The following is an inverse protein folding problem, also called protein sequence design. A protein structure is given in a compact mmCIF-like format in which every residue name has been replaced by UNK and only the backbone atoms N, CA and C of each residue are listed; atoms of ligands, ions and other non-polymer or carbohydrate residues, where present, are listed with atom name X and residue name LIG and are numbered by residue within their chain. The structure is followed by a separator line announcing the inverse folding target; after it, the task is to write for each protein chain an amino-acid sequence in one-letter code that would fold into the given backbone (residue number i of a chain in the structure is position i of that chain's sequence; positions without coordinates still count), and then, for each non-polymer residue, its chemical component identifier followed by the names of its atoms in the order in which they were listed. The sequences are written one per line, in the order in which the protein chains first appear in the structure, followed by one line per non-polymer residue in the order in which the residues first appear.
data_IF_209865331018
#
_entry.id   IF_209865331018
#
_cell.length_a   1.000
_cell.length_b   1.000
_cell.length_c   1.000
_cell.angle_alpha   90.00
_cell.angle_beta   90.00
_cell.angle_gamma   90.00
#
_symmetry.space_group_name_H-M   'P 1'
#
loop_
_entity.id
_entity.type
_entity.pdbx_description
1 polymer ?
#
# COMPACT_ATOMS: atom_id res chain seq x y z
N UNK A 1 -19.72 -18.22 5.91
CA UNK A 1 -19.59 -18.75 4.53
C UNK A 1 -18.81 -19.00 4.05
N UNK A 2 -18.01 -20.43 3.46
CA UNK A 2 -16.86 -20.47 2.67
C UNK A 2 -17.01 -19.97 1.36
N UNK A 3 -15.77 -19.23 1.25
CA UNK A 3 -16.02 -18.41 -0.64
C UNK A 3 -15.26 -19.49 -0.95
N UNK A 4 -16.47 -20.37 -2.19
CA UNK A 4 -15.74 -21.29 -3.03
C UNK A 4 -15.28 -20.76 -4.40
N UNK A 5 -14.27 -21.18 -4.88
CA UNK A 5 -13.68 -21.04 -6.20
C UNK A 5 -14.39 -21.72 -6.80
N UNK A 6 -15.00 -20.61 -8.30
CA UNK A 6 -15.49 -21.48 -9.09
C UNK A 6 -14.61 -21.62 -10.42
N UNK A 7 -14.30 -23.02 -10.87
CA UNK A 7 -13.31 -22.78 -12.06
C UNK A 7 -14.38 -22.76 -12.92
N UNK A 8 -13.04 -21.61 -14.39
CA UNK A 8 -13.81 -21.15 -15.11
C UNK A 8 -13.76 -22.35 -16.83
N UNK A 9 -14.02 -22.23 -18.02
CA UNK A 9 -13.50 -23.01 -19.24
C UNK A 9 -12.63 -22.09 -19.89
N UNK A 10 -12.11 -21.52 -19.33
CA UNK A 10 -11.18 -20.19 -19.83
C UNK A 10 -9.51 -20.44 -19.24
N UNK A 11 -8.49 -20.51 -19.62
CA UNK A 11 -7.31 -20.05 -19.20
C UNK A 11 -7.16 -18.70 -18.67
N UNK A 12 -6.36 -18.14 -18.00
CA UNK A 12 -5.94 -17.05 -17.26
C UNK A 12 -5.96 -15.78 -18.08
N UNK A 13 -5.51 -16.08 -19.49
CA UNK A 13 -5.00 -15.03 -20.65
C UNK A 13 -6.24 -14.53 -21.08
N UNK A 14 -7.20 -15.54 -21.84
CA UNK A 14 -8.32 -15.61 -22.01
C UNK A 14 -9.28 -14.73 -21.15
N UNK A 15 -9.60 -15.21 -19.83
CA UNK A 15 -9.98 -14.48 -18.95
C UNK A 15 -10.07 -12.82 -18.55
N UNK A 16 -8.59 -12.76 -18.68
CA UNK A 16 -7.94 -11.19 -18.52
C UNK A 16 -8.37 -10.54 -19.62
N UNK A 17 -8.33 -11.14 -20.64
CA UNK A 17 -8.23 -10.11 -22.34
C UNK A 17 -10.14 -10.02 -22.24
N UNK A 18 -10.54 -11.10 -21.81
CA UNK A 18 -12.22 -10.73 -22.12
C UNK A 18 -12.71 -9.52 -20.89
N UNK A 19 -12.22 -9.85 -19.76
CA UNK A 19 -12.49 -8.63 -18.90
C UNK A 19 -12.16 -7.46 -19.21
N UNK A 20 -11.03 -6.62 -19.39
CA UNK A 20 -10.53 -5.92 -20.60
C UNK A 20 -11.38 -5.58 -21.34
N UNK A 21 -11.41 -5.87 -22.63
CA UNK A 21 -12.55 -5.70 -23.74
C UNK A 21 -13.72 -5.57 -22.98
N UNK A 22 -14.58 -5.90 -22.34
CA UNK A 22 -15.44 -5.81 -21.73
C UNK A 22 -15.46 -3.96 -21.18
N UNK A 23 -14.45 -3.98 -20.86
CA UNK A 23 -13.91 -2.82 -19.91
C UNK A 23 -14.11 -1.63 -21.19
N UNK A 24 -12.79 -1.91 -21.97
CA UNK A 24 -13.00 -0.39 -23.24
C UNK A 24 -14.59 -0.48 -24.06
N UNK A 25 -15.34 -1.39 -23.82
CA UNK A 25 -16.36 -1.38 -24.64
C UNK A 25 -17.38 -1.00 -24.09
N UNK A 26 -17.54 -1.24 -22.50
CA UNK A 26 -18.71 -0.65 -21.34
C UNK A 26 -18.44 0.84 -20.88
N UNK A 27 -17.00 1.19 -20.78
CA UNK A 27 -16.76 2.54 -19.94
C UNK A 27 -16.18 3.50 -21.05
N UNK A 28 -16.67 4.52 -20.84
CA UNK A 28 -16.08 5.48 -21.99
C UNK A 28 -14.63 6.38 -21.52
N UNK A 29 -14.41 5.77 -20.35
CA UNK A 29 -13.03 6.55 -19.68
C UNK A 29 -12.43 5.41 -18.98
N UNK A 30 -11.36 4.56 -19.70
CA UNK A 30 -10.38 3.89 -18.83
C UNK A 30 -8.92 4.43 -18.56
N UNK A 31 -8.82 4.28 -17.22
CA UNK A 31 -7.29 4.88 -16.49
C UNK A 31 -6.75 3.25 -15.93
N UNK A 32 -5.43 3.14 -16.23
CA UNK A 32 -4.82 1.59 -15.81
C UNK A 32 -4.30 2.63 -15.05
N UNK A 33 -4.18 2.07 -13.38
CA UNK A 33 -3.02 2.18 -12.89
C UNK A 33 -1.79 1.92 -12.33
N UNK A 34 -0.97 2.45 -13.16
CA UNK A 34 0.77 1.47 -13.50
C UNK A 34 1.47 1.95 -12.33
N UNK A 35 2.27 1.09 -11.64
CA UNK A 35 3.38 1.23 -10.79
C UNK A 35 4.40 1.14 -11.12
N UNK A 36 5.15 0.52 -11.65
CA UNK A 36 6.30 0.07 -12.55
C UNK A 36 6.74 -1.31 -12.22
N UNK A 37 5.50 -2.25 -11.61
CA UNK A 37 6.20 -3.72 -11.66
C UNK A 37 5.43 -4.15 -12.10
N UNK A 38 5.78 -5.47 -12.09
CA UNK A 38 5.69 -6.68 -12.92
C UNK A 38 3.90 -7.13 -13.14
N UNK A 39 3.19 -6.75 -12.08
CA UNK A 39 1.84 -7.34 -12.13
C UNK A 39 1.07 -6.24 -12.94
N UNK A 40 0.92 -4.96 -12.35
CA UNK A 40 0.57 -3.79 -13.32
C UNK A 40 1.47 -3.45 -15.13
N UNK A 41 2.35 -3.83 -14.80
CA UNK A 41 3.16 -3.80 -16.52
C UNK A 41 2.28 -4.60 -17.49
N UNK A 42 2.02 -6.12 -16.63
CA UNK A 42 1.75 -6.63 -17.34
C UNK A 42 0.16 -6.61 -18.06
N UNK A 43 -1.03 -5.68 -16.83
CA UNK A 43 -2.14 -5.10 -17.35
C UNK A 43 -2.14 -4.14 -17.63
N UNK A 44 -1.00 -3.29 -18.06
CA UNK A 44 -0.77 -2.28 -18.92
C UNK A 44 -0.76 -2.64 -20.32
N UNK A 45 0.59 -4.11 -20.83
CA UNK A 45 0.76 -4.55 -22.08
C UNK A 45 -0.88 -4.62 -22.87
N UNK A 46 -1.49 -5.73 -22.00
CA UNK A 46 -2.85 -6.26 -22.15
C UNK A 46 -3.55 -5.39 -22.47
N UNK A 47 -3.77 -4.47 -21.90
CA UNK A 47 -4.96 -3.17 -21.90
C UNK A 47 -4.73 -2.11 -23.31
N UNK A 48 -3.22 -1.83 -23.34
CA UNK A 48 -2.75 -1.27 -24.47
C UNK A 48 -2.64 -2.04 -25.98
N UNK A 49 -2.39 -3.18 -25.95
CA UNK A 49 -2.78 -3.90 -27.28
C UNK A 49 -3.97 -4.38 -27.54
N UNK A 50 -5.05 -4.42 -26.52
CA UNK A 50 -6.38 -4.68 -26.89
C UNK A 50 -7.31 -3.09 -27.37
N UNK A 51 -6.48 -2.12 -26.44
CA UNK A 51 -6.99 -0.35 -27.04
C UNK A 51 -6.74 -0.29 -28.29
N UNK A 52 -5.16 -0.73 -28.52
CA UNK A 52 -4.96 -0.68 -30.35
C UNK A 52 -5.95 -1.31 -31.33
N UNK A 53 -6.46 -2.47 -30.80
CA UNK A 53 -7.09 -3.28 -31.69
C UNK A 53 -8.49 -3.17 -32.04
N UNK A 54 -9.02 -2.06 -31.02
CA UNK A 54 -9.97 -1.53 -31.19
C UNK A 54 -10.36 0.15 -31.39
N UNK A 55 -9.20 0.21 -31.73
CA UNK A 55 -9.32 1.92 -32.11
C UNK A 55 -9.71 2.78 -30.71
N UNK A 56 -9.46 2.26 -29.26
CA UNK A 56 -9.55 3.06 -28.32
C UNK A 56 -8.63 3.97 -28.08
N UNK A 57 -8.57 4.80 -26.64
CA UNK A 57 -7.80 5.58 -26.49
C UNK A 57 -8.20 5.05 -25.10
N UNK A 58 -6.62 5.04 -23.90
CA UNK A 58 -6.63 5.16 -22.41
C UNK A 58 -5.96 6.40 -22.09
N UNK A 59 -5.94 6.36 -20.71
CA UNK A 59 -5.43 6.86 -19.67
C UNK A 59 -4.36 6.04 -18.75
N UNK A 60 -3.62 6.81 -18.40
CA UNK A 60 -2.15 6.14 -17.31
C UNK A 60 -2.14 6.89 -16.11
N UNK A 61 -2.46 6.33 -15.20
CA UNK A 61 -1.95 6.84 -13.56
C UNK A 61 -0.58 6.24 -13.26
N UNK A 62 0.29 7.41 -12.73
CA UNK A 62 1.76 6.51 -12.16
C UNK A 62 1.52 7.48 -11.06
N UNK A 63 2.13 7.01 -9.86
CA UNK A 63 2.63 7.93 -8.33
C UNK A 63 3.92 7.82 -8.71
N UNK A 64 4.62 8.91 -8.69
CA UNK A 64 6.10 8.81 -8.62
C UNK A 64 6.05 9.18 -6.63
N UNK A 65 6.81 8.09 -6.45
CA UNK A 65 7.26 8.71 -4.52
C UNK A 65 8.61 9.12 -4.31
N UNK A 66 8.99 9.66 -5.48
CA UNK A 66 10.36 10.07 -5.21
C UNK A 66 11.66 9.51 -5.23
N UNK A 67 11.49 8.00 -4.31
CA UNK A 67 12.55 7.56 -3.67
C UNK A 67 12.53 5.62 -4.57
N UNK A 68 11.93 5.61 -5.91
CA UNK A 68 11.92 4.33 -6.52
C UNK A 68 13.26 4.33 -7.41
N UNK A 69 13.48 2.99 -7.65
CA UNK A 69 15.06 2.87 -8.41
C UNK A 69 15.14 3.21 -9.28
N UNK A 70 16.50 3.51 -10.50
CA UNK A 70 16.18 4.24 -11.61
C UNK A 70 15.60 3.15 -12.85
N UNK A 71 16.11 1.89 -12.40
CA UNK A 71 15.36 1.07 -13.87
C UNK A 71 14.23 0.94 -14.00
N UNK A 72 13.46 1.13 -12.42
CA UNK A 72 11.76 1.32 -12.71
C UNK A 72 11.55 2.39 -13.04
N UNK A 73 12.18 3.91 -12.86
CA UNK A 73 11.79 5.22 -13.71
C UNK A 73 12.20 5.11 -15.09
N UNK A 74 12.98 4.50 -15.08
CA UNK A 74 13.54 3.89 -16.96
C UNK A 74 12.32 3.11 -17.32
N UNK A 75 12.14 2.49 -16.94
CA UNK A 75 11.05 1.45 -17.07
C UNK A 75 9.40 1.80 -17.41
N UNK A 76 9.35 2.91 -16.44
CA UNK A 76 8.05 3.64 -16.70
C UNK A 76 8.35 4.11 -18.08
N UNK A 77 9.17 5.07 -18.28
CA UNK A 77 9.17 5.95 -19.28
C UNK A 77 8.96 5.43 -20.67
N UNK A 78 9.94 4.29 -20.50
CA UNK A 78 10.10 3.37 -21.61
C UNK A 78 8.57 2.65 -22.07
N UNK A 79 7.54 2.47 -21.30
CA UNK A 79 6.30 1.90 -21.64
C UNK A 79 5.53 3.07 -21.85
N UNK A 80 5.69 4.60 -21.38
CA UNK A 80 4.89 5.95 -21.64
C UNK A 80 5.43 6.11 -23.39
N UNK A 81 6.44 6.00 -23.56
CA UNK A 81 6.69 6.25 -25.11
C UNK A 81 6.33 5.13 -25.72
N UNK A 82 6.55 3.85 -25.61
CA UNK A 82 5.94 2.31 -26.42
C UNK A 82 4.49 2.67 -26.93
N UNK A 83 3.54 2.94 -25.88
CA UNK A 83 2.30 3.21 -25.86
C UNK A 83 1.79 4.58 -26.22
N UNK A 84 2.56 5.56 -26.85
CA UNK A 84 2.12 6.94 -27.18
C UNK A 84 0.83 6.79 -28.25
N UNK A 85 1.21 5.76 -28.69
CA UNK A 85 0.23 5.80 -29.94
C UNK A 85 -1.55 5.42 -29.48
N UNK A 86 -1.74 4.62 -28.04
CA UNK A 86 -3.08 4.61 -27.23
C UNK A 86 -3.50 5.05 -26.41
N UNK A 87 -1.85 5.73 -25.72
CA UNK A 87 -1.79 6.24 -24.52
C UNK A 87 -2.47 7.81 -24.87
N UNK A 88 -3.99 8.74 -24.27
CA UNK A 88 -4.80 9.50 -24.44
C UNK A 88 -3.67 10.80 -23.55
N UNK A 89 -3.36 10.69 -22.16
CA UNK A 89 -3.10 10.84 -21.20
C UNK A 89 -2.17 10.03 -19.99
N UNK A 90 -0.98 10.68 -20.03
CA UNK A 90 -0.29 9.86 -18.70
C UNK A 90 0.20 10.64 -17.65
N UNK A 91 -0.73 11.00 -16.67
CA UNK A 91 -0.74 11.14 -15.52
C UNK A 91 0.46 10.70 -14.61
N UNK A 92 1.69 10.99 -14.78
CA UNK A 92 3.00 11.51 -14.01
C UNK A 92 2.98 12.08 -12.80
N UNK A 93 2.35 11.46 -11.75
CA UNK A 93 2.22 12.32 -10.39
C UNK A 93 3.44 12.39 -9.48
N UNK A 94 4.16 13.40 -9.28
CA UNK A 94 5.07 13.82 -8.60
C UNK A 94 4.98 14.80 -7.67
N UNK A 95 3.52 15.06 -6.96
CA UNK A 95 2.96 15.92 -5.73
C UNK A 95 3.28 15.67 -4.55
N UNK A 96 3.33 16.23 -3.28
CA UNK A 96 3.90 15.80 -2.03
C UNK A 96 2.73 15.11 -1.17
N UNK A 97 2.59 13.87 -1.48
CA UNK A 97 1.87 12.90 -0.64
C UNK A 97 2.42 11.93 0.24
N UNK A 98 1.34 11.81 1.51
CA UNK A 98 1.91 11.71 3.01
C UNK A 98 1.35 9.90 2.50
N UNK A 99 2.81 9.16 3.05
CA UNK A 99 2.17 7.81 3.65
C UNK A 99 2.94 7.50 5.11
N UNK A 100 2.77 6.70 5.51
CA UNK A 100 3.06 6.07 6.61
C UNK A 100 4.83 5.55 6.37
N UNK A 101 5.62 6.15 7.58
CA UNK A 101 7.32 5.17 7.35
C UNK A 101 7.30 4.25 8.71
N UNK A 102 7.58 3.14 8.36
CA UNK A 102 7.64 2.24 9.22
C UNK A 102 8.79 2.23 9.57
N UNK A 103 9.73 3.03 9.83
CA UNK A 103 10.80 2.90 10.07
C UNK A 103 11.57 3.82 11.50
N UNK A 104 10.60 4.29 11.29
CA UNK A 104 10.99 5.91 12.50
C UNK A 104 9.67 5.87 13.38
N UNK A 105 10.16 6.06 14.77
CA UNK A 105 9.28 6.57 15.96
C UNK A 105 9.00 7.89 15.75
N UNK A 106 10.01 8.75 15.34
CA UNK A 106 10.32 9.86 15.40
C UNK A 106 9.62 10.60 14.39
N UNK A 107 9.54 10.12 13.46
CA UNK A 107 8.94 10.47 12.18
C UNK A 107 7.82 9.40 11.33
N UNK A 108 7.31 9.29 12.22
CA UNK A 108 6.16 8.16 11.71
C UNK A 108 5.21 8.17 10.12
N UNK A 109 5.35 9.08 9.89
CA UNK A 109 5.05 9.82 8.67
C UNK A 109 6.26 9.81 7.55
N UNK A 110 5.82 10.06 6.40
CA UNK A 110 6.84 10.29 5.71
C UNK A 110 6.10 10.72 4.31
N UNK A 111 6.75 12.10 3.45
CA UNK A 111 5.78 12.45 2.28
C UNK A 111 6.87 13.05 1.69
N UNK A 112 6.83 11.96 -0.09
CA UNK A 112 7.25 12.30 -0.91
C UNK A 112 7.26 13.69 -1.49
N UNK A 113 8.47 14.00 -2.30
CA UNK A 113 7.88 15.39 -2.96
C UNK A 113 7.83 16.68 -2.09
N UNK A 114 8.10 16.76 -0.99
CA UNK A 114 7.70 17.51 0.19
C UNK A 114 8.60 18.48 -0.22
N UNK A 115 7.98 19.90 -0.38
CA UNK A 115 8.34 21.57 -0.44
C UNK A 115 9.92 21.40 0.32
N UNK A 116 10.37 22.32 0.11
CA UNK A 116 11.42 22.96 0.84
C UNK A 116 12.77 22.19 1.25
N UNK A 117 12.55 20.92 0.75
CA UNK A 117 13.75 19.73 1.60
C UNK A 117 14.08 19.31 0.64
N UNK A 118 15.78 18.87 0.84
CA UNK A 118 16.49 18.03 -0.82
C UNK A 118 15.86 16.44 -0.95
N UNK A 119 15.72 16.72 -1.85
CA UNK A 119 15.34 14.95 -2.68
C UNK A 119 15.76 14.09 -3.13
N UNK A 120 15.37 13.21 -3.00
CA UNK A 120 16.12 11.48 -3.56
C UNK A 120 16.73 11.99 -5.19
N UNK A 121 15.98 12.49 -5.87
CA UNK A 121 16.11 12.62 -7.34
C UNK A 121 15.21 14.04 -7.73
N UNK A 122 15.36 14.23 -8.46
CA UNK A 122 14.34 15.15 -9.43
C UNK A 122 13.54 14.58 -10.21
N UNK A 123 12.16 15.00 -10.34
CA UNK A 123 11.09 14.58 -11.62
C UNK A 123 11.47 14.42 -12.97
N UNK A 124 10.91 14.25 -13.67
CA UNK A 124 10.99 14.01 -15.00
C UNK A 124 10.43 15.71 -15.62
N UNK A 125 10.84 16.41 -16.38
CA UNK A 125 10.21 17.60 -16.59
C UNK A 125 8.45 18.16 -16.81
N UNK A 126 7.88 16.86 -17.71
CA UNK A 126 6.57 16.60 -17.65
C UNK A 126 5.67 16.18 -16.25
N UNK A 127 6.09 15.64 -15.82
CA UNK A 127 5.53 15.41 -14.33
C UNK A 127 4.74 16.48 -13.56
N UNK A 128 3.34 16.32 -13.60
CA UNK A 128 2.77 16.79 -12.30
C UNK A 128 3.47 17.59 -11.36
N UNK A 129 3.76 18.10 -11.14
CA UNK A 129 4.46 18.98 -9.83
C UNK A 129 3.89 20.14 -9.34
N UNK A 130 2.96 20.78 -10.17
CA UNK A 130 2.32 21.81 -10.09
C UNK A 130 0.79 21.23 -8.79
N UNK A 131 0.62 21.83 -7.29
CA UNK A 131 -0.45 21.70 -6.59
C UNK A 131 -1.73 21.71 -7.27
N UNK A 132 -1.86 22.91 -8.38
CA UNK A 132 -3.04 23.36 -8.93
C UNK A 132 -3.43 22.73 -9.87
N UNK A 133 -2.83 21.48 -10.06
CA UNK A 133 -3.00 21.16 -11.44
C UNK A 133 -4.16 20.35 -11.40
N UNK A 134 -4.55 19.72 -10.20
CA UNK A 134 -5.86 19.12 -9.61
C UNK A 134 -6.71 19.65 -8.40
N UNK A 135 -7.96 20.53 -9.10
CA UNK A 135 -8.56 21.09 -8.13
C UNK A 135 -8.75 20.56 -6.72
N UNK A 136 -8.92 19.24 -6.97
CA UNK A 136 -9.10 18.27 -5.46
C UNK A 136 -7.77 18.55 -4.68
N UNK A 137 -6.96 18.71 -5.00
CA UNK A 137 -5.68 17.97 -4.17
C UNK A 137 -5.88 19.17 -3.07
N UNK A 138 -5.01 18.74 -2.00
CA UNK A 138 -4.82 19.37 -0.99
C UNK A 138 -3.13 18.82 -0.46
N UNK A 139 -2.47 19.93 -0.31
CA UNK A 139 -1.18 19.72 0.34
C UNK A 139 -0.60 18.84 1.70
N UNK A 140 0.13 17.27 1.14
CA UNK A 140 0.39 16.64 2.10
C UNK A 140 -0.93 15.66 2.24
N UNK A 141 -1.97 15.28 1.54
CA UNK A 141 -3.16 14.46 1.54
C UNK A 141 -2.65 13.09 1.36
N UNK A 142 -2.60 11.91 2.11
CA UNK A 142 -2.62 10.69 2.34
C UNK A 142 -2.54 9.65 0.40
N UNK A 143 -1.88 9.09 0.21
CA UNK A 143 -2.55 8.26 -1.11
C UNK A 143 -3.67 7.90 -1.36
N UNK A 144 -4.12 7.28 -0.54
CA UNK A 144 -5.71 6.60 -0.47
C UNK A 144 -6.61 7.52 -0.64
N UNK A 145 -6.38 8.90 -0.31
CA UNK A 145 -7.29 9.81 -0.17
C UNK A 145 -6.91 10.21 -1.91
N UNK A 146 -5.77 10.76 -2.11
CA UNK A 146 -5.60 10.82 -3.46
C UNK A 146 -6.05 9.86 -4.70
N UNK A 147 -6.16 8.68 -4.31
CA UNK A 147 -6.01 8.02 -5.65
C UNK A 147 -8.15 7.67 -5.59
N UNK A 148 -8.45 8.51 -4.59
CA UNK A 148 -10.20 8.25 -4.39
C UNK A 148 -10.77 9.46 -5.00
N UNK A 149 -10.19 10.77 -4.84
CA UNK A 149 -10.72 11.57 -5.37
C UNK A 149 -10.10 11.72 -6.63
N UNK A 150 -9.10 11.61 -7.15
CA UNK A 150 -8.61 11.25 -8.77
C UNK A 150 -9.49 10.36 -9.55
N UNK A 151 -9.95 9.17 -8.90
CA UNK A 151 -11.14 8.56 -9.57
C UNK A 151 -12.25 9.31 -9.76
N UNK A 152 -12.84 9.91 -8.68
CA UNK A 152 -13.92 10.80 -8.88
C UNK A 152 -13.67 12.09 -9.66
N UNK A 153 -12.71 12.78 -9.75
CA UNK A 153 -12.11 13.85 -10.52
C UNK A 153 -12.30 13.35 -12.26
N UNK A 154 -11.28 12.20 -12.42
CA UNK A 154 -11.37 11.16 -13.85
C UNK A 154 -12.37 10.94 -14.15
N UNK A 155 -13.08 10.36 -13.62
CA UNK A 155 -15.14 10.47 -13.84
C UNK A 155 -15.44 11.49 -14.79
N UNK A 156 -15.28 12.79 -13.86
CA UNK A 156 -16.10 13.88 -14.45
C UNK A 156 -17.62 13.06 -14.40
N UNK A 157 -17.90 13.03 -13.50
CA UNK A 157 -18.76 12.66 -13.42
C UNK A 157 -20.30 11.53 -14.54
N UNK A 158 -19.51 11.24 -15.08
CA UNK A 158 -19.67 10.21 -15.89
C UNK A 158 -18.91 8.55 -15.67
N UNK A 159 -19.55 7.41 -16.46
CA UNK A 159 -19.06 6.60 -15.66
C UNK A 159 -17.52 6.29 -16.84
N UNK A 160 -16.47 5.56 -15.30
CA UNK A 160 -15.21 5.72 -15.95
C UNK A 160 -14.63 4.13 -14.86
N UNK A 161 -13.44 4.04 -15.29
CA UNK A 161 -12.69 2.69 -15.06
C UNK A 161 -11.85 3.35 -14.68
N UNK A 162 -11.26 2.64 -13.22
CA UNK A 162 -10.10 2.27 -12.86
C UNK A 162 -9.28 0.84 -12.58
N UNK A 163 -8.66 0.99 -13.50
CA UNK A 163 -7.79 -0.79 -13.90
C UNK A 163 -6.98 -0.80 -12.67
N UNK A 164 -6.93 -1.70 -11.82
CA UNK A 164 -5.99 -2.32 -10.83
C UNK A 164 -5.26 -3.59 -10.55
N UNK A 165 -3.91 -3.36 -11.35
CA UNK A 165 -3.07 -4.70 -11.31
C UNK A 165 -3.18 -5.65 -9.82
N UNK A 166 -3.80 -6.21 -9.25
CA UNK A 166 -4.17 -6.32 -7.70
C UNK A 166 -4.24 -8.27 -8.42
N UNK A 167 -3.78 -9.25 -7.51
CA UNK A 167 -3.94 -10.27 -7.13
C UNK A 167 -4.63 -11.12 -6.26
N UNK A 168 -5.41 -11.63 -6.16
CA UNK A 168 -5.89 -12.39 -5.35
C UNK A 168 -4.72 -13.02 -4.10
N UNK A 169 -4.38 -14.12 -4.87
CA UNK A 169 -3.44 -15.24 -3.89
C UNK A 169 -2.03 -14.15 -3.40
N UNK A 170 -1.84 -12.80 -3.59
CA UNK A 170 -1.06 -11.93 -3.13
C UNK A 170 -1.12 -11.96 -1.73
N UNK A 171 -2.05 -11.62 -1.18
CA UNK A 171 -2.34 -11.53 0.10
C UNK A 171 -4.19 -11.18 0.68
N UNK A 172 -4.76 -12.09 1.55
CA UNK A 172 -5.76 -11.56 2.45
C UNK A 172 -6.92 -10.41 1.79
N UNK A 173 -6.09 -9.40 2.13
CA UNK A 173 -6.45 -7.87 1.77
C UNK A 173 -6.95 -8.05 0.25
N UNK A 174 -6.11 -8.11 -0.71
CA UNK A 174 -6.17 -8.37 -1.70
C UNK A 174 -7.30 -9.33 -2.17
N UNK A 175 -7.98 -10.70 -1.89
CA UNK A 175 -7.86 -11.80 -1.29
C UNK A 175 -10.24 -10.76 -1.14
N UNK A 176 -9.59 -10.41 -0.27
CA UNK A 176 -11.25 -9.75 0.12
C UNK A 176 -11.64 -8.51 -0.74
N UNK A 177 -10.31 -7.97 -1.38
CA UNK A 177 -11.12 -6.92 -2.44
C UNK A 177 -11.90 -7.07 -3.23
N UNK A 178 -11.39 -8.76 -3.98
CA UNK A 178 -12.48 -9.58 -4.88
C UNK A 178 -13.66 -10.27 -4.07
N UNK A 179 -13.42 -10.70 -2.90
CA UNK A 179 -14.71 -11.55 -2.68
C UNK A 179 -15.37 -11.38 -1.83
N UNK A 180 -15.33 -10.01 -1.32
CA UNK A 180 -16.35 -9.16 -0.60
C UNK A 180 -17.93 -9.08 -1.07
N UNK A 181 -18.57 -9.95 -0.02
CA UNK A 181 -20.46 -9.76 -0.61
C UNK A 181 -21.08 -8.52 -0.38
N UNK A 182 -19.94 -7.49 0.40
CA UNK A 182 -20.67 -6.04 0.85
C UNK A 182 -20.03 -5.04 -0.16
N UNK A 183 -19.35 -5.65 -1.24
CA UNK A 183 -18.39 -4.57 -2.38
C UNK A 183 -20.31 -4.35 -3.71
N UNK A 184 -20.19 -3.30 -3.87
CA UNK A 184 -21.29 -2.92 -5.07
C UNK A 184 -20.19 -3.19 -6.04
N UNK A 185 -21.09 -3.78 -6.80
CA UNK A 185 -20.44 -4.61 -8.69
C UNK A 185 -20.86 -3.72 -9.19
N UNK A 186 -20.21 -3.22 -10.78
CA UNK A 186 -21.10 -3.30 -11.95
C UNK A 186 -22.40 -4.21 -12.38
N UNK A 187 -21.76 -5.00 -11.77
CA UNK A 187 -23.37 -6.29 -12.38
C UNK A 187 -22.78 -7.80 -11.39
N UNK A 188 -23.82 -8.02 -10.96
CA UNK A 188 -24.00 -9.61 -10.37
C UNK A 188 -22.92 -10.29 -10.81
N UNK A 189 -23.03 -10.68 -12.35
CA UNK A 189 -21.83 -11.50 -13.20
C UNK A 189 -21.09 -10.85 -13.29
N UNK A 190 -20.15 -9.70 -12.20
CA UNK A 190 -18.90 -8.96 -12.67
C UNK A 190 -18.02 -9.06 -11.27
N UNK A 191 -17.76 -9.92 -11.18
CA UNK A 191 -17.15 -9.98 -9.83
C UNK A 191 -16.14 -9.15 -9.58
N UNK A 192 -15.29 -9.30 -10.56
CA UNK A 192 -13.64 -8.43 -10.54
C UNK A 192 -14.25 -6.76 -10.41
N UNK A 193 -15.12 -6.30 -9.90
CA UNK A 193 -15.77 -4.86 -10.51
C UNK A 193 -15.60 -4.34 -8.80
N UNK A 194 -15.21 -3.11 -8.67
CA UNK A 194 -15.67 -2.31 -7.21
C UNK A 194 -16.27 -0.78 -7.66
N UNK A 195 -17.78 -0.69 -7.55
CA UNK A 195 -18.14 0.98 -7.59
C UNK A 195 -17.41 1.50 -6.42
N UNK A 196 -17.12 2.53 -6.56
CA UNK A 196 -16.41 3.58 -6.24
C UNK A 196 -17.33 4.27 -5.32
N UNK A 197 -17.19 4.80 -4.10
CA UNK A 197 -18.34 5.57 -2.90
C UNK A 197 -18.87 6.16 -4.11
N UNK A 198 -18.69 7.41 -5.11
CA UNK A 198 -19.48 8.13 -5.31
C UNK A 198 -20.14 7.78 -6.35
N UNK A 199 -20.37 6.69 -7.06
CA UNK A 199 -20.96 5.92 -8.06
C UNK A 199 -20.72 6.34 -9.34
N UNK A 200 -19.91 7.16 -9.44
CA UNK A 200 -19.32 7.79 -10.73
C UNK A 200 -18.17 6.66 -11.50
N UNK A 201 -17.35 5.80 -11.21
CA UNK A 201 -16.23 5.27 -11.23
C UNK A 201 -16.76 4.02 -10.73
N UNK A 202 -15.54 3.08 -11.49
CA UNK A 202 -15.35 1.64 -10.90
C UNK A 202 -14.06 0.85 -10.95
N UNK A 203 -13.78 0.68 -9.69
CA UNK A 203 -12.61 -0.37 -9.62
C UNK A 203 -12.35 -1.74 -10.59
N UNK A 204 -11.38 -1.79 -11.41
CA UNK A 204 -11.57 -3.06 -12.54
C UNK A 204 -10.01 -3.81 -11.74
N UNK A 205 -10.63 -5.43 -11.50
CA UNK A 205 -9.33 -6.32 -11.57
C UNK A 205 -9.13 -6.85 -12.78
N UNK A 206 -8.53 -6.85 -14.08
CA UNK A 206 -8.48 -7.67 -14.77
C UNK A 206 -7.79 -9.02 -14.75
N UNK A 207 -6.86 -8.75 -13.80
CA UNK A 207 -5.75 -9.74 -13.22
C UNK A 207 -6.06 -10.74 -11.95
N UNK A 208 -6.98 -11.12 -11.31
CA UNK A 208 -7.37 -10.83 -9.83
C UNK A 208 -7.09 -12.71 -9.27
N UNK A 209 -7.32 -12.96 -10.60
CA UNK A 209 -6.96 -15.04 -10.48
C UNK A 209 -5.34 -15.53 -11.09
N UNK A 210 -4.51 -14.17 -11.35
CA UNK A 210 -3.16 -14.80 -11.78
C UNK A 210 -2.84 -15.25 -10.53
N UNK A 211 -1.35 -16.38 -10.73
CA UNK A 211 -0.46 -16.45 -9.59
C UNK A 211 0.53 -15.46 -10.13
N UNK A 212 1.83 -15.71 -8.71
CA UNK A 212 2.93 -15.32 -9.53
C UNK A 212 4.01 -15.48 -10.79
N UNK A 213 3.70 -16.89 -10.60
CA UNK A 213 4.26 -18.13 -11.47
C UNK A 213 4.09 -17.73 -13.17
N UNK A 214 1.62 -17.07 -13.30
CA UNK A 214 1.81 -17.27 -14.42
C UNK A 214 2.05 -15.80 -15.00
N UNK A 215 2.40 -14.56 -13.99
CA UNK A 215 2.84 -13.65 -14.69
C UNK A 215 4.24 -13.60 -15.05
N UNK A 216 5.22 -14.43 -14.72
CA UNK A 216 6.59 -14.45 -14.98
C UNK A 216 6.54 -15.63 -16.37
N UNK A 217 5.58 -16.38 -16.23
CA UNK A 217 5.40 -17.30 -17.97
C UNK A 217 4.85 -16.44 -18.92
N UNK A 218 4.08 -15.63 -18.70
CA UNK A 218 3.99 -14.64 -19.73
C UNK A 218 4.71 -13.99 -20.31
N UNK A 219 5.71 -13.14 -19.23
CA UNK A 219 6.76 -12.46 -19.97
C UNK A 219 7.62 -13.01 -20.46
N UNK A 220 7.78 -14.62 -20.18
CA UNK A 220 8.75 -15.73 -20.84
C UNK A 220 8.16 -15.55 -22.28
N UNK A 221 7.20 -15.89 -22.16
CA UNK A 221 6.34 -16.23 -23.85
C UNK A 221 6.36 -15.20 -24.64
N UNK A 222 5.94 -13.60 -24.08
CA UNK A 222 5.47 -12.85 -25.10
C UNK A 222 6.64 -11.90 -25.37
N UNK A 223 8.03 -12.08 -24.43
CA UNK A 223 9.40 -10.75 -24.83
C UNK A 223 8.46 -9.37 -24.66
N UNK A 224 7.86 -9.26 -24.10
CA UNK A 224 7.06 -7.97 -23.70
C UNK A 224 7.97 -7.25 -22.73
N UNK A 225 8.45 -5.82 -23.06
CA UNK A 225 9.21 -5.12 -21.97
C UNK A 225 8.54 -5.63 -20.54
N UNK A 226 9.57 -6.03 -19.16
CA UNK A 226 9.53 -5.94 -18.13
C UNK A 226 10.56 -4.89 -17.31
N UNK A 227 10.00 -4.56 -16.33
CA UNK A 227 11.22 -3.97 -15.44
C UNK A 227 12.51 -4.48 -14.98
N UNK A 228 12.80 -4.00 -15.33
CA UNK A 228 14.98 -4.84 -15.48
C UNK A 228 15.18 -5.11 -13.31
N UNK A 229 14.51 -4.28 -13.14
CA UNK A 229 14.94 -4.44 -11.85
C UNK A 229 14.36 -5.88 -10.90
N UNK A 230 13.98 -6.57 -11.69
CA UNK A 230 13.24 -7.67 -11.36
C UNK A 230 14.58 -8.77 -11.36
N UNK A 231 15.46 -8.58 -12.85
CA UNK A 231 16.75 -9.31 -13.26
C UNK A 231 17.52 -9.56 -12.37
N UNK A 232 17.72 -7.73 -11.23
CA UNK A 232 18.85 -7.27 -10.30
C UNK A 232 17.86 -8.40 -9.25
N UNK A 233 17.01 -7.89 -8.76
CA UNK A 233 16.49 -8.61 -7.62
C UNK A 233 16.80 -10.39 -7.58
N UNK A 234 16.70 -11.05 -9.00
CA UNK A 234 16.69 -12.37 -9.53
C UNK A 234 18.60 -12.45 -8.58
N UNK A 235 19.38 -11.49 -9.06
CA UNK A 235 20.79 -11.88 -9.05
C UNK A 235 21.21 -11.37 -7.39
N UNK A 236 20.62 -10.68 -7.00
CA UNK A 236 20.27 -10.49 -5.27
C UNK A 236 20.33 -11.90 -4.73
N UNK A 237 19.43 -12.83 -5.06
CA UNK A 237 18.95 -13.79 -4.29
C UNK A 237 17.43 -13.68 -3.80
N UNK A 238 16.95 -12.81 -4.26
CA UNK A 238 15.32 -12.45 -3.98
C UNK A 238 14.43 -13.19 -4.68
N UNK A 239 13.56 -14.29 -4.04
CA UNK A 239 12.93 -15.11 -3.84
C UNK A 239 11.52 -14.62 -4.80
N UNK A 240 11.27 -15.18 -5.67
CA UNK A 240 10.31 -14.67 -6.63
C UNK A 240 8.62 -13.83 -6.10
N UNK A 241 8.67 -15.03 -4.93
CA UNK A 241 6.86 -14.10 -4.68
C UNK A 241 7.18 -13.20 -3.21
N UNK A 242 8.84 -12.73 -3.48
CA UNK A 242 9.16 -10.98 -2.25
C UNK A 242 9.59 -10.23 -3.36
N UNK A 243 9.43 -10.73 -4.57
CA UNK A 243 9.90 -9.61 -5.90
C UNK A 243 8.80 -8.37 -6.00
N UNK A 244 8.87 -7.53 -5.26
CA UNK A 244 7.52 -6.55 -4.80
C UNK A 244 8.35 -5.07 -5.30
N UNK A 245 7.42 -4.33 -5.87
CA UNK A 245 8.15 -2.75 -5.99
C UNK A 245 6.52 -1.77 -5.66
N UNK A 246 6.69 -1.27 -4.46
CA UNK A 246 5.88 0.17 -4.10
C UNK A 246 6.63 1.22 -3.58
N UNK A 247 6.06 1.80 -2.42
CA UNK A 247 6.72 3.02 -1.84
C UNK A 247 7.56 2.47 -0.61
N UNK A 248 8.54 2.69 -0.41
CA UNK A 248 10.07 2.02 0.15
C UNK A 248 9.75 1.78 1.34
N UNK A 249 8.82 2.92 2.03
CA UNK A 249 9.42 2.83 3.49
C UNK A 249 8.32 2.40 4.51
N UNK A 250 6.96 1.79 3.91
CA UNK A 250 5.98 1.39 3.87
C UNK A 250 5.95 -0.01 4.35
N UNK A 251 5.21 -1.13 5.80
CA UNK A 251 5.18 -2.05 6.37
C UNK A 251 5.62 -3.41 5.53
N UNK A 252 4.86 -3.15 4.53
CA UNK A 252 5.23 -4.28 3.03
C UNK A 252 6.78 -4.18 2.83
N UNK A 253 7.28 -2.88 2.12
CA UNK A 253 8.20 -2.82 1.44
C UNK A 253 9.73 -2.43 1.79
N UNK A 254 9.51 -2.70 3.33
CA UNK A 254 10.86 -1.86 4.13
C UNK A 254 11.92 -3.28 4.26
N UNK A 255 11.49 -4.30 4.06
CA UNK A 255 12.15 -5.44 3.76
C UNK A 255 12.83 -5.50 2.95
N UNK A 256 12.81 -5.05 1.56
CA UNK A 256 13.43 -4.65 0.85
C UNK A 256 14.25 -3.47 0.41
N UNK A 257 14.48 -2.91 1.46
CA UNK A 257 15.66 -1.57 1.35
C UNK A 257 16.86 -1.57 1.50
N UNK A 258 17.48 -3.35 2.05
CA UNK A 258 18.53 -3.47 1.99
C UNK A 258 19.20 -3.78 0.41
N UNK A 259 18.37 -3.75 -0.34
CA UNK A 259 18.44 -3.56 -2.35
C UNK A 259 18.98 -2.42 -2.80
N UNK A 260 18.76 -1.35 -2.41
CA UNK A 260 19.24 -0.09 -2.54
C UNK A 260 20.86 0.02 -2.59
N UNK A 261 21.01 -0.14 -1.11
CA UNK A 261 22.73 -0.61 -0.63
C UNK A 261 23.50 -1.26 -2.20
N UNK A 262 22.82 -2.13 -2.21
CA UNK A 262 23.60 -3.36 -3.68
C UNK A 262 23.49 -2.55 -4.60
N UNK A 263 22.44 -2.20 -5.32
CA UNK A 263 21.73 -1.99 -6.37
C UNK A 263 22.04 -0.35 -6.68
N UNK A 264 22.03 0.82 -5.89
CA UNK A 264 21.83 1.78 -5.52
C UNK A 264 22.85 2.13 -4.76
N UNK A 265 23.87 2.50 -4.67
CA UNK A 265 24.02 3.01 -3.45
C UNK A 265 24.51 4.72 -3.24
N UNK A 266 24.28 5.28 -4.40
CA UNK A 266 24.49 7.17 -4.63
C UNK A 266 22.90 7.25 -4.25
N UNK A 267 21.95 6.89 -4.43
CA UNK A 267 20.29 6.43 -3.89
C UNK A 267 20.21 6.27 -2.38
N UNK A 268 20.99 5.29 -2.34
CA UNK A 268 20.90 4.84 -0.56
C UNK A 268 21.22 5.83 -0.02
N UNK A 269 22.17 6.75 -0.03
CA UNK A 269 22.79 7.64 0.83
C UNK A 269 21.83 9.09 0.81
N UNK A 270 21.30 8.98 -0.73
CA UNK A 270 20.27 9.88 -0.59
C UNK A 270 19.02 10.06 -0.07
N UNK A 271 18.82 8.54 0.31
CA UNK A 271 17.54 8.20 0.84
C UNK A 271 17.85 8.45 2.44
N UNK A 272 18.98 8.24 2.88
CA UNK A 272 20.07 7.97 4.39
C UNK A 272 19.51 9.46 4.76
N UNK A 273 19.87 10.50 3.78
CA UNK A 273 19.58 12.08 4.43
C UNK A 273 18.37 12.40 4.58
N UNK A 274 17.67 11.92 3.14
CA UNK A 274 16.41 12.22 3.57
C UNK A 274 14.74 11.90 4.43
N UNK A 275 14.96 10.73 4.74
CA UNK A 275 14.29 9.66 5.55
C UNK A 275 14.58 9.06 6.94
N UNK A 276 13.77 10.14 8.10
CA UNK A 276 14.64 8.98 9.54
C UNK A 276 14.41 7.36 9.47
N UNK A 277 14.86 6.76 10.02
CA UNK A 277 15.24 5.31 10.00
C UNK A 277 15.55 4.70 8.90
N UNK A 278 15.86 5.26 7.76
CA UNK A 278 16.01 4.45 6.24
C UNK A 278 17.44 3.20 6.45
N UNK A 279 18.49 3.73 7.52
CA UNK A 279 19.72 3.17 7.82
C UNK A 279 19.16 2.00 8.70
N UNK A 280 18.46 2.35 9.99
CA UNK A 280 17.90 1.01 11.03
C UNK A 280 17.13 -0.13 9.88
N UNK A 281 16.27 1.10 9.30
CA UNK A 281 15.29 0.10 7.82
C UNK A 281 16.02 -1.19 6.81
N UNK A 282 17.27 -0.52 6.30
CA UNK A 282 18.52 -1.18 5.48
C UNK A 282 19.07 -2.20 6.18
N UNK A 283 19.73 -2.01 7.81
CA UNK A 283 20.26 -3.28 8.45
C UNK A 283 19.05 -4.29 9.09
N UNK A 284 17.88 -3.57 9.34
CA UNK A 284 16.98 -4.90 10.35
C UNK A 284 16.15 -5.33 9.87
N UNK A 285 15.43 -4.72 8.25
CA UNK A 285 14.25 -4.94 8.13
C UNK A 285 13.84 -6.14 6.77
N UNK A 286 15.17 -6.44 6.40
CA UNK A 286 15.27 -7.47 5.54
C UNK A 286 15.47 -8.88 6.40
N UNK A 287 15.66 -8.76 7.16
CA UNK A 287 15.94 -10.26 8.33
C UNK A 287 14.93 -10.81 9.21
N UNK A 288 14.85 -12.10 8.95
CA UNK A 288 13.87 -12.75 10.42
C UNK A 288 13.93 -11.99 11.69
N UNK A 289 14.27 -10.91 11.93
CA UNK A 289 15.20 -10.26 13.42
C UNK A 289 13.72 -9.61 13.94
N UNK A 290 14.18 -9.82 15.91
CA UNK A 290 12.74 -9.20 16.25
C UNK A 290 12.80 -8.14 16.57
N UNK A 291 13.41 -6.96 15.74
CA UNK A 291 13.48 -5.73 15.88
C UNK A 291 12.42 -5.24 15.53
N UNK A 292 12.15 -5.52 14.52
CA UNK A 292 10.54 -4.82 13.81
C UNK A 292 9.12 -5.55 14.65
N UNK A 293 9.67 -6.87 15.21
CA UNK A 293 8.93 -7.84 15.58
C UNK A 293 8.27 -8.49 14.21
N UNK A 294 8.80 -9.21 13.49
CA UNK A 294 8.22 -9.48 12.09
C UNK A 294 7.79 -10.95 12.61
N UNK A 295 6.59 -11.31 12.65
CA UNK A 295 6.66 -12.95 12.68
C UNK A 295 7.36 -13.65 14.08
N UNK A 296 8.49 -13.09 14.90
CA UNK A 296 8.95 -13.60 16.02
C UNK A 296 8.99 -11.95 16.74
N UNK A 297 8.56 -11.79 18.17
CA UNK A 297 9.11 -10.66 19.28
C UNK A 297 9.67 -11.61 20.48
N UNK A 298 10.59 -11.00 21.05
CA UNK A 298 11.31 -11.36 21.76
C UNK A 298 10.90 -10.14 23.10
N UNK A 299 10.78 -10.27 24.66
CA UNK A 299 10.41 -9.59 25.41
C UNK A 299 11.75 -9.89 26.74
N UNK A 300 12.00 -9.19 27.63
CA UNK A 300 12.92 -9.19 28.66
C UNK A 300 12.09 -10.41 29.32
N UNK A 301 13.22 -11.64 29.88
CA UNK A 301 12.79 -12.66 30.85
C UNK A 301 11.50 -12.07 31.87
N UNK A 302 12.06 -10.77 32.65
CA UNK A 302 11.72 -10.47 34.20
C UNK A 302 10.49 -9.70 34.09
N UNK A 303 10.33 -9.07 32.54
CA UNK A 303 8.39 -8.42 31.85
C UNK A 303 7.94 -9.14 31.79
N UNK A 304 6.39 -9.01 32.13
CA UNK A 304 5.20 -9.80 31.46
C UNK A 304 4.94 -8.83 30.22
N UNK A 305 4.09 -9.19 29.02
CA UNK A 305 3.81 -8.56 28.23
C UNK A 305 3.35 -7.17 28.31
N UNK A 306 2.67 -7.32 28.63
CA UNK A 306 1.76 -5.63 29.45
C UNK A 306 3.01 -4.93 30.16
N UNK A 307 4.07 -5.17 30.71
CA UNK A 307 5.11 -4.27 31.26
C UNK A 307 6.22 -4.35 30.35
N UNK A 308 6.21 -4.69 29.08
CA UNK A 308 6.93 -4.95 28.12
C UNK A 308 6.04 -3.58 27.49
N UNK A 309 4.73 -4.08 27.00
CA UNK A 309 4.26 -2.64 26.07
C UNK A 309 4.35 -1.52 26.69
N UNK A 310 4.01 -1.02 28.07
CA UNK A 310 4.28 0.30 29.25
C UNK A 310 5.69 0.86 28.16
N UNK A 311 6.63 -0.38 28.95
CA UNK A 311 8.30 -0.28 28.66
C UNK A 311 8.23 1.04 26.99
N UNK A 312 7.64 -0.14 25.89
CA UNK A 312 8.12 0.69 24.61
C UNK A 312 7.27 1.59 24.73
N UNK A 313 6.02 1.91 25.42
CA UNK A 313 5.61 3.08 25.60
C UNK A 313 6.18 4.61 25.61
N UNK A 314 6.79 4.23 26.70
CA UNK A 314 7.26 5.38 27.29
C UNK A 314 9.15 5.49 26.68
N UNK A 315 9.42 4.32 25.84
CA UNK A 315 10.68 4.68 25.56
C UNK A 315 10.57 5.36 24.00
N UNK A 316 9.70 5.46 23.19
CA UNK A 316 9.43 6.54 22.24
C UNK A 316 8.93 7.81 22.53
N UNK A 317 8.91 8.29 21.36
CA UNK A 317 8.70 10.05 21.55
C UNK A 317 7.25 10.12 22.08
N UNK A 318 7.51 11.14 22.74
CA UNK A 318 5.77 11.92 23.83
C UNK A 318 5.07 11.36 22.13
N UNK A 319 4.73 12.21 21.15
CA UNK A 319 3.65 12.38 20.57
C UNK A 319 3.22 11.43 19.95
N UNK A 320 4.37 10.41 19.64
CA UNK A 320 3.99 8.84 19.11
C UNK A 320 3.17 8.13 20.05
N UNK A 321 3.76 8.38 20.97
CA UNK A 321 3.75 7.28 22.63
C UNK A 321 2.19 7.63 22.53
N UNK A 322 1.28 8.79 22.73
CA UNK A 322 0.48 9.36 23.09
C UNK A 322 -0.90 8.25 22.06
N UNK A 323 -0.30 9.22 20.83
CA UNK A 323 -1.23 8.05 19.83
C UNK A 323 -1.28 6.87 20.01
N UNK A 324 -0.32 6.28 20.53
CA UNK A 324 -0.35 4.48 20.64
C UNK A 324 -1.19 4.20 21.62
N UNK A 325 -1.35 5.31 22.85
CA UNK A 325 -2.01 4.99 23.92
C UNK A 325 -3.16 5.56 23.83
N UNK A 326 -3.59 6.20 23.06
CA UNK A 326 -5.27 6.32 22.56
C UNK A 326 -6.01 5.48 21.99
N UNK A 327 -5.30 4.88 21.02
CA UNK A 327 -5.54 3.60 19.93
C UNK A 327 -5.57 2.30 21.37
N UNK A 328 -5.17 1.91 21.87
CA UNK A 328 -4.82 0.81 22.78
C UNK A 328 -5.78 0.85 23.87
N UNK A 329 -5.96 2.28 24.28
CA UNK A 329 -6.99 2.20 25.30
C UNK A 329 -8.13 2.08 24.93
N UNK A 330 -8.68 2.27 23.79
CA UNK A 330 -10.14 1.94 22.96
C UNK A 330 -10.00 0.38 22.81
N UNK A 331 -8.82 -0.28 21.85
CA UNK A 331 -8.84 -1.64 22.46
C UNK A 331 -8.82 -2.33 23.38
N UNK A 332 -8.50 -1.95 24.54
CA UNK A 332 -8.50 -2.72 25.64
C UNK A 332 -9.76 -2.39 26.42
N UNK A 333 -10.33 -1.58 26.36
CA UNK A 333 -12.06 -0.52 26.61
C UNK A 333 -12.85 -1.49 25.85
N UNK A 334 -12.90 -1.54 24.38
CA UNK A 334 -13.56 -2.27 23.66
C UNK A 334 -13.55 -3.95 24.32
N UNK A 335 -12.48 -4.28 24.31
CA UNK A 335 -13.45 -6.27 24.87
C UNK A 335 -13.47 -5.77 26.55
N UNK A 336 -13.27 -4.90 27.16
CA UNK A 336 -13.70 -4.71 28.70
C UNK A 336 -15.19 -4.93 28.50
N UNK A 337 -15.84 -4.03 27.81
CA UNK A 337 -17.03 -3.92 27.46
C UNK A 337 -18.19 -5.59 26.97
N UNK A 338 -16.95 -6.14 26.76
CA UNK A 338 -17.16 -7.76 26.11
C UNK A 338 -17.28 -8.36 27.21
N UNK A 339 -16.99 -8.06 28.25
CA UNK A 339 -16.62 -8.93 29.58
C UNK A 339 -15.05 -9.86 29.08
N UNK A 340 -14.46 -9.60 28.27
CA UNK A 340 -12.74 -9.84 27.93
C UNK A 340 -11.62 -9.17 28.09
N UNK A 341 -10.93 -9.58 29.13
CA UNK A 341 -10.00 -8.92 30.25
C UNK A 341 -9.10 -9.70 28.92
N UNK A 342 -7.54 -8.93 28.60
CA UNK A 342 -6.79 -8.81 27.30
C UNK A 342 -5.95 -9.86 27.95
N UNK A 343 -5.28 -10.74 27.35
CA UNK A 343 -4.21 -11.92 28.26
C UNK A 343 -3.14 -11.87 27.75
N UNK A 344 -2.42 -11.54 28.31
CA UNK A 344 -0.58 -11.59 27.92
C UNK A 344 -0.08 -12.52 26.43
N UNK A 345 -1.05 -13.82 26.43
CA UNK A 345 -0.75 -13.84 25.23
C UNK A 345 -2.10 -14.98 25.00
N UNK A 346 -2.14 -14.96 23.65
CA UNK A 346 -2.89 -16.45 22.85
C UNK A 346 -2.23 -17.36 21.41
N UNK A 347 -2.76 -18.52 21.23
CA UNK A 347 -2.19 -19.35 20.52
C UNK A 347 -3.03 -17.82 19.01
N UNK A 348 -1.63 -17.90 17.69
CA UNK A 348 -2.32 -17.65 16.77
C UNK A 348 -2.38 -15.70 16.68
N UNK A 349 -2.39 -15.77 18.20
CA UNK A 349 -2.17 -13.26 18.07
C UNK A 349 -1.56 -12.82 17.40
N UNK A 350 0.03 -12.92 17.29
CA UNK A 350 0.78 -12.50 16.59
C UNK A 350 0.47 -12.62 14.62
N UNK A 351 -0.55 -13.39 14.65
CA UNK A 351 -1.41 -13.83 12.94
C UNK A 351 -2.26 -12.77 12.53
N UNK A 352 -2.36 -13.19 11.15
CA UNK A 352 -3.46 -12.17 10.56
C UNK A 352 -4.77 -11.64 11.34
N UNK A 353 -5.34 -12.76 11.90
CA UNK A 353 -6.34 -12.80 12.75
C UNK A 353 -6.43 -11.75 13.87
N UNK A 354 -7.15 -10.91 14.59
CA UNK A 354 -7.12 -9.71 15.51
C UNK A 354 -7.84 -10.64 16.43
N UNK A 355 -7.04 -11.58 16.82
CA UNK A 355 -7.00 -12.26 18.60
C UNK A 355 -6.43 -11.68 19.73
N UNK A 356 -7.19 -10.95 20.46
CA UNK A 356 -6.66 -9.66 21.39
C UNK A 356 -5.13 -10.56 22.59
N UNK A 357 -4.45 -9.89 22.55
CA UNK A 357 -3.22 -9.99 23.53
C UNK A 357 -2.13 -8.80 23.78
N UNK A 358 -1.75 -8.54 25.02
CA UNK A 358 -0.73 -8.14 25.08
C UNK A 358 0.28 -8.13 23.91
N UNK A 359 0.55 -9.34 24.05
CA UNK A 359 1.91 -9.69 22.90
C UNK A 359 1.50 -9.12 21.53
N UNK A 360 0.20 -8.84 21.23
CA UNK A 360 -0.15 -8.52 19.55
C UNK A 360 -0.02 -6.91 19.73
N UNK A 361 -0.47 -6.27 21.00
CA UNK A 361 0.04 -4.52 21.14
C UNK A 361 1.66 -4.61 21.02
N UNK A 362 2.07 -5.84 21.79
CA UNK A 362 3.99 -5.29 21.71
C UNK A 362 4.47 -5.46 19.98
N UNK A 363 3.41 -6.23 19.62
CA UNK A 363 3.89 -6.72 17.73
C UNK A 363 3.21 -5.19 17.09
N UNK A 364 2.60 -4.16 17.50
CA UNK A 364 1.99 -3.27 16.61
C UNK A 364 3.06 -2.44 17.28
N UNK A 365 3.47 -1.73 18.35
CA UNK A 365 4.28 -1.23 18.49
C UNK A 365 5.67 -1.27 18.31
N UNK A 366 6.52 -2.28 18.29
CA UNK A 366 7.73 -3.12 17.46
C UNK A 366 7.55 -2.80 15.67
N UNK A 367 6.43 -3.30 15.14
CA UNK A 367 6.25 -2.89 14.08
C UNK A 367 6.27 -1.24 13.37
N UNK A 368 6.27 -0.61 14.20
CA UNK A 368 5.91 0.64 13.77
C UNK A 368 4.76 0.69 13.16
N UNK A 369 3.53 0.36 13.46
CA UNK A 369 2.39 -0.04 13.03
C UNK A 369 1.18 1.31 13.38
N UNK A 370 2.03 2.80 12.54
CA UNK A 370 1.30 4.15 13.45
C UNK A 370 -0.42 3.84 13.17
N UNK A 371 -0.80 3.30 12.38
CA UNK A 371 -2.32 3.20 12.76
C UNK A 371 -2.90 2.16 12.98
N UNK A 372 -1.95 1.13 14.06
CA UNK A 372 -2.32 0.08 14.59
C UNK A 372 -3.44 -0.61 13.77
N UNK A 373 -3.07 -0.99 12.46
CA UNK A 373 -4.26 -1.52 11.42
C UNK A 373 -4.48 -3.02 11.97
N UNK A 374 -3.11 -3.79 12.81
CA UNK A 374 -3.56 -5.23 13.36
C UNK A 374 -4.41 -5.10 14.24
N UNK A 375 -4.90 -4.01 14.92
CA UNK A 375 -5.69 -3.91 16.25
C UNK A 375 -6.93 -3.36 15.46
N UNK A 376 -7.28 -3.12 14.09
CA UNK A 376 -8.72 -3.42 13.84
C UNK A 376 -8.60 -1.98 13.88
N UNK A 377 -8.18 -1.03 13.85
CA UNK A 377 -7.78 0.40 13.47
C UNK A 377 -8.04 0.80 12.02
N UNK A 378 -8.56 1.88 11.22
CA UNK A 378 -8.06 2.35 10.45
C UNK A 378 -7.51 4.03 10.36
N UNK A 379 -7.06 4.59 9.49
CA UNK A 379 -6.28 5.97 9.58
C UNK A 379 -7.54 6.68 10.16
N UNK A 380 -7.02 7.77 10.32
CA UNK A 380 -8.20 8.63 10.80
C UNK A 380 -7.96 10.25 9.85
N UNK A 381 -8.61 10.71 9.61
CA UNK A 381 -8.18 11.50 8.14
C UNK A 381 -7.84 13.22 9.07
N UNK A 382 -6.50 13.29 8.51
CA UNK A 382 -6.10 14.39 9.37
C UNK A 382 -6.58 15.51 10.02
N UNK A 383 -7.61 16.10 9.14
CA UNK A 383 -8.83 17.17 9.63
C UNK A 383 -9.11 16.56 10.95
N UNK A 384 -9.50 15.87 11.31
CA UNK A 384 -10.12 14.88 12.63
C UNK A 384 -8.91 14.89 13.85
N UNK A 385 -7.99 14.73 13.28
CA UNK A 385 -6.95 13.94 14.45
C UNK A 385 -6.70 13.88 15.67
N UNK A 386 -6.22 15.53 15.51
CA UNK A 386 -6.69 16.49 16.87
C UNK A 386 -7.15 16.75 17.43
N UNK A 387 -8.57 16.76 17.39
CA UNK A 387 -10.02 16.69 18.08
C UNK A 387 -10.26 15.23 18.42
N UNK A 388 -9.75 13.91 17.54
CA UNK A 388 -10.00 12.67 17.96
C UNK A 388 -8.87 12.66 19.33
N UNK A 389 -7.62 12.98 18.87
CA UNK A 389 -6.68 13.30 20.04
C UNK A 389 -7.23 13.29 21.60
N UNK A 390 -7.39 14.72 21.42
CA UNK A 390 -8.06 15.19 22.89
C UNK A 390 -9.11 14.96 23.49
N UNK A 391 -10.12 14.08 22.65
CA UNK A 391 -11.32 13.02 22.74
C UNK A 391 -11.21 11.91 23.79
N UNK A 392 -9.70 11.82 23.02
CA UNK A 392 -9.58 10.24 23.74
C UNK A 392 -8.63 10.08 24.49
N UNK A 393 -7.71 11.43 24.56
CA UNK A 393 -6.93 11.68 25.91
C UNK A 393 -7.85 11.85 27.25
N UNK A 394 -9.63 12.86 27.00
CA UNK A 394 -10.35 12.62 27.83
C UNK A 394 -11.42 10.87 28.25
N UNK A 395 -11.43 10.64 27.33
CA UNK A 395 -11.79 9.01 27.58
C UNK A 395 -10.90 8.02 28.42
N UNK A 396 -9.74 8.24 28.07
CA UNK A 396 -8.50 7.70 28.61
C UNK A 396 -8.88 7.78 30.66
N UNK A 397 -8.87 9.06 30.68
CA UNK A 397 -8.70 9.52 32.00
C UNK A 397 -10.22 8.80 32.58
N UNK A 398 -11.46 9.28 31.96
CA UNK A 398 -12.53 8.28 32.58
C UNK A 398 -12.38 6.98 33.16
N UNK A 399 -11.81 6.26 32.03
CA UNK A 399 -11.91 4.45 31.91
C UNK A 399 -10.52 4.39 32.61
N UNK A 400 -9.52 5.01 33.15
CA UNK A 400 -8.38 4.88 34.44
C UNK A 400 -7.31 3.89 33.48
N UNK A 401 -7.69 4.19 32.07
CA UNK A 401 -6.65 3.12 30.98
C UNK A 401 -5.60 4.00 30.41
N UNK A 402 -4.24 3.72 30.97
CA UNK A 402 -3.13 4.23 30.11
C UNK A 402 -2.92 5.79 30.85
N UNK A 403 -4.13 6.02 32.02
CA UNK A 403 -3.56 7.56 31.84
C UNK A 403 -2.01 7.55 32.27
N UNK A 404 -1.63 8.82 31.96
CA UNK A 404 -0.34 9.33 32.50
C UNK A 404 -0.50 9.36 33.71
N UNK A 405 0.29 8.57 34.59
CA UNK A 405 0.60 8.71 36.37
C UNK A 405 2.66 8.98 35.80
N UNK A 406 2.60 9.96 35.80
CA UNK A 406 3.87 10.88 36.16
C UNK A 406 5.12 10.06 35.95
#
# INVERSE_FOLDING_TARGET
MSIYKIPLPLNILEAARERITWTLNTLPRVCVSFSGGKDSGLMLHLTAELARQMGKKICVLFIDWEAQFSCTINYVQSLRELYTDVIEEFYWVALPLTTQNSLSQYQPEWQCWEPDVEWVRQPPQDAITDPDFFCFYQPGMTFEQFVREFAEWFSQKRPAAMMIGIRADESYNRFVAIASLNKQRFADDKPWTTAAPSGHSWYIYPIYDWKVADIWTWYANHQNLCNPLYNLMYQAGVPLRHMRICEPFGPEQRQGLWLYHVIEPDRWAAMCARVSGVKSGGIYAGHDNHFYGHRKILKPEHLDWQEYALLLLNSMPEKTAEHYRNKIAIYLHWYQKKGIEVPQTQQGDIGAKDIPSWRRICKVLLNNDYWCRALSFSPTKAKNYQRYNERIKGKRQEWGILCNND
#
